data_IF_046631685302
#
_entry.id   IF_046631685302
#
_cell.length_a   1.000
_cell.length_b   1.000
_cell.length_c   1.000
_cell.angle_alpha   90.00
_cell.angle_beta   90.00
_cell.angle_gamma   90.00
#
_symmetry.space_group_name_H-M   'P 1'
#
loop_
_entity.id
_entity.type
_entity.pdbx_description
1 polymer ?
#
# COMPACT_ATOMS: atom_id res chain seq x y z
N UNK A 1 -3.07 -21.49 2.70
CA UNK A 1 -1.51 -20.80 3.87
C UNK A 1 -2.95 -19.97 5.00
N UNK A 2 -3.79 -18.96 4.15
CA UNK A 2 -4.51 -18.32 5.27
C UNK A 2 -5.56 -19.07 5.58
N UNK A 3 -6.14 -20.07 4.83
CA UNK A 3 -7.56 -20.35 5.40
C UNK A 3 -7.15 -21.94 6.07
N UNK A 4 -5.63 -22.07 6.92
CA UNK A 4 -5.37 -22.99 7.15
C UNK A 4 -5.59 -22.38 9.01
N UNK A 5 -5.23 -20.95 9.06
CA UNK A 5 -4.56 -20.69 10.19
C UNK A 5 -5.96 -20.04 11.31
N UNK A 6 -6.84 -19.93 9.96
CA UNK A 6 -8.37 -19.20 10.80
C UNK A 6 -8.85 -20.32 10.81
N UNK A 7 -9.53 -20.61 12.20
CA UNK A 7 -10.57 -21.56 12.34
C UNK A 7 -12.10 -21.51 11.47
N UNK A 8 -12.67 -22.07 10.26
CA UNK A 8 -14.05 -21.79 9.81
C UNK A 8 -15.00 -21.40 10.09
N UNK A 9 -15.04 -21.66 11.32
CA UNK A 9 -16.47 -21.53 12.59
C UNK A 9 -16.87 -20.65 12.89
N UNK A 10 -15.11 -19.61 13.07
CA UNK A 10 -15.19 -18.43 13.77
C UNK A 10 -14.93 -17.06 13.34
N UNK A 11 -14.86 -16.94 11.96
CA UNK A 11 -14.81 -16.00 11.24
C UNK A 11 -16.30 -15.17 10.62
N UNK A 12 -16.76 -14.11 11.69
CA UNK A 12 -18.12 -13.04 11.36
C UNK A 12 -17.40 -11.83 10.66
N UNK A 13 -16.06 -11.67 10.91
CA UNK A 13 -15.21 -10.53 10.27
C UNK A 13 -13.59 -10.61 9.34
N UNK A 14 -13.06 -10.55 8.63
CA UNK A 14 -11.96 -10.60 7.72
C UNK A 14 -11.90 -9.22 7.28
N UNK A 15 -10.83 -8.43 8.17
CA UNK A 15 -10.06 -7.32 7.96
C UNK A 15 -8.48 -7.45 7.89
N UNK A 16 -8.24 -6.86 6.69
CA UNK A 16 -6.26 -6.84 7.32
C UNK A 16 -6.21 -6.42 7.96
N UNK A 17 -6.55 -5.24 8.71
CA UNK A 17 -6.25 -4.97 10.49
C UNK A 17 -7.34 -6.40 11.35
N UNK A 18 -7.82 -7.30 10.92
CA UNK A 18 -7.89 -8.39 11.56
C UNK A 18 -7.32 -9.55 11.73
N UNK A 19 -6.63 -9.84 10.67
CA UNK A 19 -5.26 -10.39 9.94
C UNK A 19 -3.76 -9.88 10.72
N UNK A 20 -3.98 -8.83 10.57
CA UNK A 20 -2.63 -8.50 11.38
C UNK A 20 -2.56 -7.82 12.29
N UNK A 21 -4.20 -8.12 13.55
CA UNK A 21 -3.97 -8.03 14.91
C UNK A 21 -4.33 -9.53 15.23
N UNK A 22 -4.44 -10.70 14.52
CA UNK A 22 -4.46 -11.77 14.54
C UNK A 22 -2.77 -12.06 14.72
N UNK A 23 -1.79 -11.87 13.88
CA UNK A 23 -0.72 -12.24 13.38
C UNK A 23 -0.18 -11.46 15.09
N UNK A 24 -0.74 -10.42 15.02
CA UNK A 24 0.04 -9.57 17.17
C UNK A 24 0.08 -10.26 17.74
N UNK A 25 -1.46 -11.27 18.08
CA UNK A 25 -1.89 -12.12 18.95
C UNK A 25 -0.91 -13.43 18.98
N UNK A 26 -0.44 -13.92 17.60
CA UNK A 26 0.33 -15.16 17.19
C UNK A 26 1.37 -14.78 17.83
N UNK A 27 1.82 -13.46 17.16
CA UNK A 27 3.38 -13.43 17.57
C UNK A 27 3.83 -13.05 19.03
N UNK A 28 2.94 -12.11 19.90
CA UNK A 28 3.14 -12.05 21.35
C UNK A 28 2.78 -13.31 22.17
N UNK A 29 1.92 -14.45 21.50
CA UNK A 29 1.92 -15.64 22.68
C UNK A 29 3.08 -16.58 22.15
N UNK A 30 3.78 -16.98 23.29
CA UNK A 30 5.22 -17.74 22.85
C UNK A 30 5.10 -19.01 22.45
N UNK A 31 3.66 -19.54 22.17
CA UNK A 31 3.97 -21.35 21.81
C UNK A 31 3.14 -20.83 19.81
N UNK A 32 2.32 -20.41 20.14
CA UNK A 32 1.92 -19.78 18.55
C UNK A 32 3.05 -19.14 17.86
N UNK A 33 3.99 -18.37 18.47
CA UNK A 33 5.21 -18.10 17.75
C UNK A 33 5.96 -19.07 17.28
N UNK A 34 6.13 -19.72 18.64
CA UNK A 34 7.00 -21.00 17.95
C UNK A 34 6.69 -21.81 16.94
N UNK A 35 5.14 -22.04 16.76
CA UNK A 35 4.48 -22.72 15.90
C UNK A 35 4.65 -22.01 14.31
N UNK A 36 4.81 -20.85 14.68
CA UNK A 36 4.34 -19.69 13.15
C UNK A 36 6.62 -19.77 12.72
N UNK A 37 6.91 -19.82 13.79
CA UNK A 37 8.67 -20.16 13.13
C UNK A 37 8.78 -21.19 12.54
N UNK A 38 8.55 -22.25 13.42
CA UNK A 38 8.63 -23.55 12.46
C UNK A 38 7.70 -24.08 11.38
N UNK A 39 6.82 -23.25 11.34
CA UNK A 39 5.93 -23.12 9.83
C UNK A 39 6.53 -22.45 8.73
N UNK A 40 7.42 -21.29 9.07
CA UNK A 40 8.20 -20.67 7.82
C UNK A 40 9.71 -20.97 7.72
N UNK A 41 10.46 -21.87 9.07
CA UNK A 41 11.69 -22.61 8.69
C UNK A 41 11.59 -24.09 7.25
N UNK A 42 9.99 -24.45 7.31
CA UNK A 42 9.97 -25.41 6.23
C UNK A 42 9.68 -24.83 5.17
N UNK A 43 8.72 -23.31 4.84
CA UNK A 43 8.28 -22.98 3.95
C UNK A 43 8.57 -21.87 3.05
N UNK A 44 8.93 -21.27 4.14
CA UNK A 44 10.07 -19.59 3.21
C UNK A 44 11.08 -19.92 2.86
N UNK A 45 10.74 -19.35 1.68
CA UNK A 45 12.27 -19.58 0.67
C UNK A 45 12.57 -17.87 0.49
N UNK A 46 12.18 -17.09 0.82
CA UNK A 46 12.73 -15.79 0.82
C UNK A 46 14.08 -14.86 1.06
N UNK A 47 14.23 -13.89 0.97
CA UNK A 47 15.71 -13.19 1.03
C UNK A 47 15.67 -12.81 2.19
N UNK A 48 14.70 -12.20 3.68
CA UNK A 48 15.22 -12.33 4.87
C UNK A 48 15.13 -12.86 5.74
N UNK A 49 16.17 -13.43 6.62
CA UNK A 49 16.50 -14.38 7.41
C UNK A 49 15.11 -14.60 8.36
N UNK A 50 15.44 -15.35 9.06
CA UNK A 50 13.85 -15.71 9.23
C UNK A 50 13.37 -14.82 11.28
N UNK A 51 14.45 -14.30 11.98
CA UNK A 51 15.06 -13.94 12.51
C UNK A 51 14.60 -12.10 12.26
N UNK A 52 15.07 -11.68 11.14
CA UNK A 52 14.76 -10.24 10.56
C UNK A 52 12.76 -10.64 10.11
N UNK A 53 12.40 -11.27 10.09
CA UNK A 53 10.88 -11.73 9.91
C UNK A 53 10.25 -11.18 11.12
N UNK A 54 10.83 -12.51 11.86
CA UNK A 54 10.13 -11.99 13.40
C UNK A 54 10.55 -11.26 14.03
N UNK A 55 11.71 -10.50 13.99
CA UNK A 55 11.82 -9.20 14.58
C UNK A 55 11.07 -8.20 14.15
N UNK A 56 11.18 -7.87 12.57
CA UNK A 56 10.08 -7.25 12.02
C UNK A 56 8.17 -7.42 12.92
N UNK A 57 8.04 -8.86 12.84
CA UNK A 57 6.58 -8.95 13.12
C UNK A 57 6.14 -8.36 14.11
N UNK A 58 7.59 -8.04 15.17
CA UNK A 58 7.64 -8.04 16.86
C UNK A 58 7.54 -6.68 17.10
N UNK A 59 8.09 -5.64 16.28
CA UNK A 59 8.38 -4.20 16.19
C UNK A 59 7.84 -3.56 15.08
N UNK A 60 7.19 -4.28 14.13
CA UNK A 60 6.15 -3.61 13.49
C UNK A 60 4.80 -2.46 14.07
N UNK A 61 4.51 -1.63 13.83
CA UNK A 61 3.28 -0.97 14.38
C UNK A 61 1.95 -1.11 13.25
N UNK A 62 0.91 -1.14 13.62
CA UNK A 62 -0.24 -1.67 13.17
C UNK A 62 -0.44 -0.56 12.08
N UNK A 63 -0.23 0.50 12.39
CA UNK A 63 -0.14 2.25 11.60
C UNK A 63 0.42 2.23 10.62
N UNK A 64 1.38 0.88 10.41
CA UNK A 64 2.45 0.68 9.03
C UNK A 64 1.88 -0.45 8.41
N UNK A 65 0.85 -0.63 7.71
CA UNK A 65 0.47 -1.85 6.16
C UNK A 65 2.09 -1.83 5.72
N UNK A 66 1.49 -2.65 4.23
CA UNK A 66 2.70 -3.15 3.23
C UNK A 66 3.54 -2.36 2.59
N UNK A 67 3.23 -1.22 2.86
CA UNK A 67 3.89 -0.18 1.88
C UNK A 67 5.05 0.44 2.50
N UNK A 68 5.49 0.43 3.97
CA UNK A 68 6.61 0.10 4.60
C UNK A 68 7.82 -0.03 4.15
N UNK A 69 7.75 -1.46 4.25
CA UNK A 69 8.85 -2.20 3.86
C UNK A 69 9.44 -2.38 2.61
N UNK A 70 8.24 -1.84 1.48
CA UNK A 70 8.68 -1.61 0.19
C UNK A 70 9.53 0.16 0.24
N UNK A 71 8.85 0.67 0.70
CA UNK A 71 9.93 2.02 1.12
C UNK A 71 10.91 1.57 1.79
N UNK A 72 11.04 0.76 2.75
CA UNK A 72 12.20 1.01 3.41
C UNK A 72 13.33 -0.02 2.68
N UNK A 73 12.94 -1.21 1.93
CA UNK A 73 13.67 -1.78 1.07
C UNK A 73 13.85 -1.34 -0.26
N UNK A 74 13.29 -0.47 -1.25
CA UNK A 74 13.44 0.92 -1.98
C UNK A 74 14.75 1.76 -1.06
N UNK A 75 14.49 2.23 -0.24
CA UNK A 75 15.02 2.88 0.40
C UNK A 75 16.95 2.33 0.50
N UNK A 76 16.74 1.01 1.21
CA UNK A 76 18.33 0.14 1.01
C UNK A 76 18.93 -0.03 0.33
N UNK A 77 18.32 0.41 -1.17
CA UNK A 77 19.16 0.32 -2.50
C UNK A 77 18.81 1.41 -3.30
N UNK A 78 18.96 2.60 -2.36
CA UNK A 78 19.52 3.92 -2.59
C UNK A 78 18.41 4.85 -3.24
N UNK A 79 17.23 4.39 -3.17
CA UNK A 79 16.41 4.68 -3.52
C UNK A 79 15.81 6.15 -3.02
N UNK A 80 15.97 7.43 -3.62
CA UNK A 80 15.66 8.73 -2.39
C UNK A 80 13.92 8.62 -2.60
N UNK A 81 13.46 8.62 -0.82
CA UNK A 81 12.00 8.74 -1.41
C UNK A 81 11.20 9.46 -0.59
N UNK A 82 9.98 10.15 -1.47
CA UNK A 82 8.68 11.02 -1.22
C UNK A 82 7.48 10.17 -0.36
N UNK A 83 7.55 10.08 0.87
CA UNK A 83 6.34 9.48 2.22
C UNK A 83 5.08 10.59 2.12
N UNK A 84 3.87 9.79 1.19
CA UNK A 84 2.76 10.92 1.55
C UNK A 84 1.77 10.19 1.85
N UNK A 85 1.26 11.34 3.08
CA UNK A 85 -0.18 10.38 3.55
C UNK A 85 -0.69 11.55 3.70
N UNK A 86 -2.51 11.45 4.21
CA UNK A 86 -3.17 12.37 4.87
C UNK A 86 -2.26 13.46 6.13
N UNK A 87 -1.68 12.21 7.06
CA UNK A 87 -1.28 12.64 8.15
C UNK A 87 0.24 12.85 7.76
N UNK A 88 0.65 14.16 8.04
CA UNK A 88 2.28 14.48 7.62
C UNK A 88 3.41 14.02 8.40
N UNK A 89 2.72 13.73 10.12
CA UNK A 89 3.27 13.34 11.01
C UNK A 89 3.92 11.61 11.09
N UNK A 90 2.86 10.62 10.09
CA UNK A 90 3.02 9.49 10.15
C UNK A 90 4.39 9.60 8.72
N UNK A 91 4.19 10.31 8.02
CA UNK A 91 5.52 10.23 7.08
C UNK A 91 6.97 10.14 7.59
N UNK A 92 6.35 11.76 8.43
CA UNK A 92 7.95 12.18 9.17
C UNK A 92 8.59 10.92 10.26
N UNK A 93 7.69 10.22 10.78
CA UNK A 93 8.54 8.59 11.29
C UNK A 93 9.04 7.88 10.22
N UNK A 94 8.34 7.50 9.30
CA UNK A 94 9.11 7.11 8.15
C UNK A 94 10.26 7.49 7.96
N UNK A 95 10.35 8.34 7.17
CA UNK A 95 11.65 9.01 7.11
C UNK A 95 12.48 8.79 7.44
N UNK A 96 12.43 9.24 9.42
CA UNK A 96 13.59 8.92 10.16
C UNK A 96 14.42 7.69 9.55
N UNK A 97 12.88 6.94 9.45
CA UNK A 97 13.72 5.27 9.45
C UNK A 97 14.83 4.94 8.21
N UNK A 98 14.08 5.51 6.86
CA UNK A 98 14.66 5.82 5.50
C UNK A 98 16.19 6.60 6.20
N UNK A 99 16.39 7.70 6.63
CA UNK A 99 17.62 8.75 6.92
C UNK A 99 18.53 7.64 7.47
N UNK A 100 18.09 6.69 9.18
CA UNK A 100 18.57 5.69 9.25
C UNK A 100 19.68 4.63 8.53
N UNK A 101 18.64 4.42 7.15
CA UNK A 101 19.27 3.65 5.93
C UNK A 101 20.58 4.02 5.57
N UNK A 102 20.80 5.39 5.50
CA UNK A 102 21.70 6.54 4.94
C UNK A 102 21.29 7.05 3.61
N UNK A 103 19.47 6.84 3.60
CA UNK A 103 18.81 7.19 2.32
C UNK A 103 18.37 8.67 2.34
N UNK A 104 17.61 9.37 1.73
CA UNK A 104 17.02 10.55 1.41
C UNK A 104 15.80 10.52 1.80
N UNK A 105 14.77 11.17 2.68
CA UNK A 105 13.33 11.00 2.96
C UNK A 105 12.64 12.27 2.53
N UNK A 106 11.64 12.75 2.06
CA UNK A 106 10.76 14.13 2.17
C UNK A 106 9.24 13.53 2.89
N UNK A 107 9.11 14.11 3.80
CA UNK A 107 7.95 13.45 4.00
C UNK A 107 7.08 14.91 4.05
N UNK A 108 5.59 14.70 2.75
CA UNK A 108 4.54 15.27 2.56
C UNK A 108 3.22 15.04 2.55
N UNK A 109 2.47 16.14 3.29
CA UNK A 109 0.73 15.48 3.41
C UNK A 109 0.24 15.67 1.66
N UNK A 110 -0.54 14.70 1.47
CA UNK A 110 -1.13 14.20 0.49
C UNK A 110 -2.90 13.88 0.57
N UNK A 111 -3.73 15.47 0.39
CA UNK A 111 -5.33 14.11 -0.28
C UNK A 111 -5.00 13.90 -1.08
N UNK A 112 -4.99 12.45 -1.52
CA UNK A 112 -5.36 12.46 -2.86
C UNK A 112 -6.47 12.77 -3.27
N UNK A 113 -7.47 12.94 -2.68
CA UNK A 113 -8.69 13.24 -3.70
C UNK A 113 -8.85 15.07 -4.07
N UNK A 114 -7.72 15.98 -3.40
CA UNK A 114 -7.60 17.01 -3.62
C UNK A 114 -6.42 17.92 -5.11
N UNK A 115 -6.73 17.77 -6.05
CA UNK A 115 -5.50 17.81 -7.20
C UNK A 115 -4.66 18.86 -6.98
N UNK A 116 -4.89 19.84 -6.12
CA UNK A 116 -3.53 21.05 -5.56
C UNK A 116 -2.63 19.99 -5.00
N UNK A 117 -2.97 19.86 -4.08
CA UNK A 117 -2.24 18.72 -3.31
C UNK A 117 -1.50 18.27 -4.21
N UNK A 118 -2.25 16.99 -4.67
CA UNK A 118 -1.22 16.43 -5.99
C UNK A 118 -0.12 16.73 -6.78
N UNK A 119 -0.33 18.24 -7.18
CA UNK A 119 0.52 18.82 -8.04
C UNK A 119 1.21 19.38 -7.11
N UNK A 120 1.21 20.12 -5.91
CA UNK A 120 2.09 20.42 -5.04
C UNK A 120 3.01 19.60 -5.01
N UNK A 121 2.51 17.84 -4.42
CA UNK A 121 3.36 17.19 -4.56
C UNK A 121 4.42 16.76 -5.15
N UNK A 122 3.68 16.65 -6.31
CA UNK A 122 4.69 16.54 -7.79
C UNK A 122 5.65 17.50 -7.70
N UNK A 123 5.17 19.19 -8.15
CA UNK A 123 6.09 20.03 -7.85
C UNK A 123 7.42 19.87 -6.89
N UNK A 124 7.24 19.73 -5.54
CA UNK A 124 7.80 19.79 -4.66
C UNK A 124 8.75 18.29 -4.50
N UNK A 125 8.41 17.49 -5.11
CA UNK A 125 9.33 16.17 -5.76
C UNK A 125 10.29 16.32 -6.55
N UNK A 126 9.45 17.08 -7.73
CA UNK A 126 10.69 17.67 -8.28
C UNK A 126 11.90 18.77 -8.39
N UNK A 127 11.54 19.44 -7.41
CA UNK A 127 12.42 20.81 -6.62
C UNK A 127 13.48 20.11 -5.76
N UNK A 128 13.04 18.99 -5.02
CA UNK A 128 14.10 18.48 -4.41
C UNK A 128 15.01 17.37 -5.07
N UNK A 129 14.22 16.53 -5.48
CA UNK A 129 15.26 15.37 -6.26
C UNK A 129 15.12 15.50 -7.75
N UNK A 130 14.80 16.44 -8.57
CA UNK A 130 14.94 16.21 -10.09
C UNK A 130 14.14 15.97 -10.91
N UNK A 131 13.35 14.80 -10.64
CA UNK A 131 12.80 13.53 -11.09
C UNK A 131 12.17 12.82 -10.20
N UNK A 132 11.37 11.72 -10.79
CA UNK A 132 10.29 10.95 -10.47
C UNK A 132 10.24 10.10 -11.19
N UNK A 133 11.37 8.70 -10.40
CA UNK A 133 11.37 7.24 -11.14
C UNK A 133 10.37 6.45 -10.77
N UNK A 134 9.62 6.53 -10.05
CA UNK A 134 8.91 5.13 -9.60
C UNK A 134 8.09 5.89 -8.68
N UNK A 135 6.13 5.75 -9.24
CA UNK A 135 5.49 6.05 -8.69
C UNK A 135 4.45 4.84 -7.64
N UNK A 136 4.39 4.81 -6.56
CA UNK A 136 3.48 4.23 -5.50
C UNK A 136 2.44 4.50 -5.31
N UNK A 137 0.97 4.12 -6.39
CA UNK A 137 -0.18 4.38 -6.02
C UNK A 137 -0.35 3.59 -4.65
N UNK A 138 -0.26 3.62 -3.31
CA UNK A 138 -1.13 2.68 -2.43
C UNK A 138 -2.50 3.36 -1.70
N UNK A 139 -2.61 4.74 -1.70
CA UNK A 139 -3.48 5.00 -0.71
C UNK A 139 -4.96 4.21 -1.40
N UNK A 140 -5.69 4.20 0.43
CA UNK A 140 -6.86 3.39 -0.14
C UNK A 140 -7.49 3.46 1.12
N UNK A 141 -9.13 3.30 1.42
CA UNK A 141 -9.79 2.91 1.97
C UNK A 141 -10.40 1.76 2.15
N UNK A 142 -11.07 1.06 3.12
CA UNK A 142 -11.77 -0.26 3.01
C UNK A 142 -12.76 0.19 3.96
N UNK A 143 -14.61 0.80 3.97
CA UNK A 143 -14.78 0.83 4.58
C UNK A 143 -16.47 -0.19 4.26
N UNK A 144 -16.58 -0.42 5.71
CA UNK A 144 -17.78 -1.76 5.70
C UNK A 144 -19.14 -1.08 5.20
N UNK A 145 -19.94 -1.82 4.84
CA UNK A 145 -21.29 -1.01 4.31
C UNK A 145 -22.14 -2.10 4.54
N UNK A 146 -23.00 -1.62 4.86
CA UNK A 146 -24.37 -1.94 5.21
C UNK A 146 -25.34 -2.31 4.12
N UNK A 147 -25.93 -3.68 3.72
CA UNK A 147 -26.83 -3.75 2.24
C UNK A 147 -28.03 -2.85 2.19
N UNK A 148 -28.86 -3.22 3.47
CA UNK A 148 -29.79 -1.95 3.27
C UNK A 148 -30.31 -0.50 3.58
N UNK A 149 -28.78 0.02 4.04
CA UNK A 149 -28.55 1.48 3.95
C UNK A 149 -28.18 1.84 2.95
N UNK A 150 -28.67 2.60 1.80
CA UNK A 150 -27.66 3.31 0.85
C UNK A 150 -26.93 4.43 1.56
N UNK A 151 -25.88 4.69 1.39
CA UNK A 151 -24.68 5.49 1.78
C UNK A 151 -23.99 5.45 0.31
N UNK A 152 -24.86 6.67 -0.77
CA UNK A 152 -23.75 7.32 -1.52
C UNK A 152 -22.46 7.76 -1.40
N UNK A 153 -22.56 8.54 0.04
CA UNK A 153 -21.46 9.30 0.77
C UNK A 153 -19.80 8.33 1.15
N UNK A 154 -20.53 7.51 1.27
CA UNK A 154 -18.82 6.32 1.65
C UNK A 154 -18.95 5.52 0.45
N UNK A 155 -19.56 5.38 -0.59
CA UNK A 155 -19.34 4.47 -2.40
C UNK A 155 -18.20 5.78 -2.66
N UNK A 156 -18.84 7.05 -2.45
CA UNK A 156 -18.36 7.83 -3.65
C UNK A 156 -16.46 8.31 -3.09
N UNK A 157 -16.60 8.51 -1.69
CA UNK A 157 -15.75 8.65 -0.86
C UNK A 157 -14.41 7.29 -1.08
N UNK A 158 -15.07 5.90 -0.98
CA UNK A 158 -14.18 5.13 -1.59
C UNK A 158 -13.67 5.45 -2.76
N UNK A 159 -14.75 5.23 -3.88
CA UNK A 159 -14.14 5.35 -5.19
C UNK A 159 -12.41 7.18 -5.22
N UNK A 160 -13.35 7.92 -4.71
CA UNK A 160 -12.83 9.11 -5.02
C UNK A 160 -11.43 8.63 -4.55
N UNK A 161 -10.54 8.19 -3.10
CA UNK A 161 -9.49 7.94 -2.77
C UNK A 161 -8.82 6.76 -3.44
N UNK A 162 -9.64 5.51 -3.73
CA UNK A 162 -9.00 4.21 -4.09
C UNK A 162 -8.70 4.06 -5.73
N UNK A 163 -9.77 5.10 -6.46
CA UNK A 163 -9.16 5.43 -7.53
C UNK A 163 -9.45 6.83 -8.44
N UNK A 164 -10.42 7.34 -8.26
CA UNK A 164 -9.92 8.83 -9.11
C UNK A 164 -8.59 8.86 -8.48
N UNK A 165 -7.76 9.11 -6.87
CA UNK A 165 -6.75 10.01 -6.45
C UNK A 165 -5.42 9.47 -7.13
N UNK A 166 -5.81 7.40 -7.54
CA UNK A 166 -4.90 6.79 -8.19
C UNK A 166 -4.41 7.19 -9.38
N UNK A 167 -5.91 7.67 -10.17
CA UNK A 167 -5.49 7.77 -11.81
C UNK A 167 -4.97 9.12 -11.74
N UNK A 168 -5.65 10.23 -10.97
CA UNK A 168 -4.81 11.52 -10.64
C UNK A 168 -3.55 12.23 -10.84
N UNK A 169 -2.76 11.12 -9.64
CA UNK A 169 -1.15 11.08 -9.32
C UNK A 169 -0.65 10.50 -10.61
N UNK A 170 -1.26 9.17 -11.45
CA UNK A 170 -0.71 8.78 -12.27
C UNK A 170 -0.75 10.08 -13.26
N UNK A 171 -1.93 10.59 -13.60
CA UNK A 171 -2.15 11.42 -14.45
C UNK A 171 -0.44 12.82 -14.44
N UNK A 172 -0.42 12.88 -13.14
CA UNK A 172 0.26 14.20 -12.68
C UNK A 172 2.06 14.07 -12.98
N UNK A 173 2.40 12.67 -12.77
CA UNK A 173 3.38 11.95 -12.86
C UNK A 173 4.29 11.89 -14.54
N UNK A 174 2.86 11.54 -15.30
CA UNK A 174 3.04 11.11 -17.04
C UNK A 174 3.64 12.02 -17.29
N UNK A 175 3.71 12.90 -17.46
CA UNK A 175 4.43 13.99 -18.35
C UNK A 175 6.00 14.16 -18.61
N UNK A 176 6.60 14.24 -17.11
CA UNK A 176 7.65 14.18 -17.16
C UNK A 176 8.24 12.35 -17.18
N UNK A 177 8.01 11.76 -16.53
CA UNK A 177 7.83 10.21 -17.33
C UNK A 177 8.14 9.73 -18.81
N UNK A 178 7.30 10.63 -19.40
CA UNK A 178 7.59 10.50 -20.95
C UNK A 178 8.60 11.43 -21.24
N UNK A 179 8.94 12.45 -21.20
CA UNK A 179 10.04 13.33 -21.39
C UNK A 179 11.57 12.65 -21.26
N UNK A 180 11.58 12.26 -19.44
CA UNK A 180 12.82 11.56 -19.50
C UNK A 180 12.89 10.04 -19.93
N UNK A 181 12.14 9.60 -20.78
CA UNK A 181 11.78 8.11 -21.32
C UNK A 181 12.18 6.95 -20.53
N UNK A 182 11.42 7.37 -18.92
CA UNK A 182 11.95 6.20 -17.98
C UNK A 182 11.00 6.39 -16.90
N UNK A 183 10.17 5.37 -16.10
CA UNK A 183 9.21 5.42 -15.36
C UNK A 183 8.64 4.36 -14.62
N UNK A 184 8.27 4.02 -13.56
CA UNK A 184 7.71 2.88 -13.39
C UNK A 184 6.40 3.07 -12.42
N UNK A 185 4.94 2.97 -12.83
CA UNK A 185 3.83 2.96 -11.56
C UNK A 185 3.24 1.50 -11.58
N UNK A 186 3.62 1.62 -10.16
CA UNK A 186 3.27 0.31 -8.97
C UNK A 186 1.58 0.63 -8.66
N UNK A 187 0.87 -0.07 -8.91
CA UNK A 187 -0.74 0.07 -8.31
C UNK A 187 -1.31 -0.98 -7.58
N UNK A 188 -1.35 -0.47 -6.41
CA UNK A 188 -1.36 -1.40 -5.25
C UNK A 188 -2.61 -1.85 -5.11
N UNK A 189 -3.13 -3.28 -5.80
CA UNK A 189 -4.66 -3.78 -5.70
C UNK A 189 -4.57 -4.36 -4.80
N UNK A 190 -5.85 -5.48 -4.68
CA UNK A 190 -6.36 -6.66 -3.24
C UNK A 190 -6.58 -7.65 -4.01
N UNK A 191 -6.45 -8.67 -3.13
CA UNK A 191 -6.86 -9.87 -3.58
C UNK A 191 -8.29 -9.77 -3.67
N UNK A 192 -9.13 -9.02 -3.27
CA UNK A 192 -10.46 -8.15 -3.33
C UNK A 192 -11.05 -8.25 -4.43
N UNK A 193 -9.86 -7.59 -5.16
CA UNK A 193 -10.52 -7.48 -6.35
C UNK A 193 -11.06 -8.78 -7.51
N UNK A 194 -10.71 -9.88 -6.81
CA UNK A 194 -10.54 -10.84 -7.71
C UNK A 194 -11.62 -12.05 -6.59
N UNK A 195 -11.98 -11.48 -5.30
CA UNK A 195 -12.96 -12.96 -4.32
C UNK A 195 -13.64 -11.96 -3.64
N UNK A 196 -14.96 -12.87 -3.48
CA UNK A 196 -16.20 -12.32 -2.59
C UNK A 196 -15.57 -11.75 -1.00
N UNK A 197 -16.16 -10.68 -0.42
CA UNK A 197 -15.98 -10.56 0.77
C UNK A 197 -17.47 -9.49 1.30
N UNK A 198 -17.95 -10.23 2.72
CA UNK A 198 -19.04 -9.29 2.97
C UNK A 198 -18.73 -7.95 3.36
N UNK A 199 -19.57 -7.16 2.54
CA UNK A 199 -19.60 -5.65 3.53
C UNK A 199 -18.46 -5.00 2.86
N UNK A 200 -17.96 -5.09 1.84
CA UNK A 200 -17.15 -4.45 1.16
C UNK A 200 -16.99 -4.75 -0.42
N UNK A 201 -18.01 -3.94 -0.89
CA UNK A 201 -18.29 -4.50 -2.37
C UNK A 201 -18.06 -3.18 -2.92
N UNK A 202 -17.86 -2.00 -2.84
CA UNK A 202 -17.08 -0.92 -3.04
C UNK A 202 -15.56 -1.08 -3.53
N UNK A 203 -15.54 -1.25 -2.26
CA UNK A 203 -13.66 -1.11 -2.09
C UNK A 203 -13.70 -2.85 -3.00
N UNK A 204 -14.13 -3.85 -3.24
CA UNK A 204 -13.69 -4.48 -4.26
C UNK A 204 -14.21 -3.83 -5.67
N UNK A 205 -15.18 -3.39 -5.71
CA UNK A 205 -15.14 -2.96 -7.07
C UNK A 205 -13.65 -2.04 -7.40
N UNK A 206 -13.66 -1.07 -6.73
CA UNK A 206 -12.21 -0.05 -6.70
C UNK A 206 -11.21 -0.83 -6.90
N UNK A 207 -10.74 -1.85 -6.45
CA UNK A 207 -9.33 -2.93 -6.69
C UNK A 207 -9.87 -3.60 -7.76
N UNK A 208 -10.74 -4.20 -8.30
CA UNK A 208 -11.17 -4.63 -9.59
C UNK A 208 -10.93 -3.30 -10.63
N UNK A 209 -11.03 -2.26 -10.15
CA UNK A 209 -11.32 -1.23 -11.28
C UNK A 209 -9.62 -0.46 -11.35
N UNK A 210 -9.41 -0.82 -10.36
CA UNK A 210 -7.40 -0.29 -10.11
C UNK A 210 -6.37 -1.62 -11.27
N UNK A 211 -7.12 -2.71 -11.21
CA UNK A 211 -6.37 -3.94 -12.63
C UNK A 211 -6.67 -3.86 -13.56
N UNK A 212 -8.27 -3.26 -14.05
CA UNK A 212 -8.41 -2.59 -15.08
C UNK A 212 -7.74 -1.71 -16.05
N UNK A 213 -7.75 -0.40 -14.60
CA UNK A 213 -6.84 0.77 -15.66
C UNK A 213 -5.24 0.71 -15.40
N UNK A 214 -4.73 -0.57 -14.88
CA UNK A 214 -3.43 -0.83 -14.89
C UNK A 214 -3.17 -1.52 -15.84
N UNK A 215 -4.14 -2.57 -16.86
CA UNK A 215 -3.76 -3.18 -18.11
C UNK A 215 -3.99 -2.49 -19.25
N UNK A 216 -5.02 -1.81 -19.00
CA UNK A 216 -5.22 -0.42 -19.81
C UNK A 216 -4.23 0.37 -20.53
N UNK A 217 -3.67 0.90 -19.12
CA UNK A 217 -2.71 1.65 -19.42
C UNK A 217 -1.32 1.32 -19.55
N UNK A 218 -1.15 -0.10 -19.65
CA UNK A 218 0.29 -0.87 -20.31
C UNK A 218 0.04 -0.61 -21.86
N UNK A 219 -1.46 -0.86 -22.32
CA UNK A 219 -1.48 -0.61 -23.80
C UNK A 219 -1.42 0.69 -24.28
N UNK A 220 -1.99 1.47 -23.69
CA UNK A 220 -1.32 3.40 -24.48
C UNK A 220 0.41 3.12 -24.07
N UNK A 221 1.00 2.92 -23.30
CA UNK A 221 2.37 2.66 -23.34
C UNK A 221 3.40 2.29 -24.41
N UNK A 222 2.67 1.23 -24.60
CA UNK A 222 3.36 -0.17 -25.78
C UNK A 222 3.19 0.59 -27.17
N UNK A 223 1.67 1.15 -27.62
CA UNK A 223 1.48 2.06 -28.01
C UNK A 223 1.63 3.43 -29.01
N UNK A 224 2.57 3.86 -28.16
CA UNK A 224 3.22 5.07 -27.92
C UNK A 224 5.04 5.18 -28.75
N UNK A 225 6.05 3.55 -28.80
CA UNK A 225 6.92 3.08 -29.44
C UNK A 225 6.66 3.71 -30.86
#
# INVERSE_FOLDING_TARGET
MFKEVVDKDRIEHFSVGDVVRQLDEVVRDKKKKKELILFLEKNYRGYLSLEEIIFALEKRSTKFLLPSELILALAKNGAKVVVTDIDQKDCEEVVKEIEKLGSEGLALKLDVTNEEDIKKVVKLTKEKFGRIDILVNNAGICLLEEPVKMDLTAVEKTLNVNLKGLIGLTYAVLPQMLEQKYGKIVNITSIAAMVSWSKIYTYSATKGGVIGFTKDWLEILLSME
#
